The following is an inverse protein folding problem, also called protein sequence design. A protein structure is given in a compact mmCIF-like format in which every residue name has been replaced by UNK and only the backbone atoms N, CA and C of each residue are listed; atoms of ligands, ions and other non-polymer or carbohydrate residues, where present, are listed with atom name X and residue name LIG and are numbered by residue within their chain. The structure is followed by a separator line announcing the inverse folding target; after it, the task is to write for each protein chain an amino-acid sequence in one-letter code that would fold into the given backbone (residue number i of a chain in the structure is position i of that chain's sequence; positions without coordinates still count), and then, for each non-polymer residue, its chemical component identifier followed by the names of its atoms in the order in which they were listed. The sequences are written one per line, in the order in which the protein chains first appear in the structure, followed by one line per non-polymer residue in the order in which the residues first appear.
data_IF_228680544835
#
_entry.id   IF_228680544835
#
_cell.length_a   1.000
_cell.length_b   1.000
_cell.length_c   1.000
_cell.angle_alpha   90.00
_cell.angle_beta   90.00
_cell.angle_gamma   90.00
#
_symmetry.space_group_name_H-M   'P 1'
#
loop_
_entity.id
_entity.type
_entity.pdbx_description
1 polymer ?
#
# COMPACT_ATOMS: atom_id res chain seq x y z
N UNK A 1 5.05 2.54 -15.16
CA UNK A 1 5.21 1.51 -14.35
C UNK A 1 5.16 2.52 -12.91
N UNK A 2 5.43 3.50 -12.65
CA UNK A 2 5.64 4.22 -11.43
C UNK A 2 4.51 4.76 -10.80
N UNK A 3 3.62 4.81 -11.63
CA UNK A 3 1.84 4.69 -11.19
C UNK A 3 1.56 4.09 -10.09
N UNK A 4 1.33 2.93 -10.95
CA UNK A 4 0.84 1.48 -10.44
C UNK A 4 2.08 1.25 -9.18
N UNK A 5 2.94 1.27 -9.05
CA UNK A 5 4.06 1.16 -8.29
C UNK A 5 3.80 1.91 -7.10
N UNK A 6 4.14 3.31 -7.29
CA UNK A 6 3.88 4.14 -5.75
C UNK A 6 2.10 3.91 -5.27
N UNK A 7 1.12 3.40 -5.97
CA UNK A 7 -0.28 3.67 -5.52
C UNK A 7 -0.25 2.63 -4.41
N UNK A 8 0.20 0.95 -4.55
CA UNK A 8 0.54 -0.17 -3.86
C UNK A 8 1.67 0.13 -2.69
N UNK A 9 2.57 0.48 -3.19
CA UNK A 9 3.67 0.94 -2.11
C UNK A 9 3.57 1.79 -1.16
N UNK A 10 3.00 2.82 -1.15
CA UNK A 10 2.47 4.19 -0.11
C UNK A 10 1.81 3.86 0.48
N UNK A 11 0.16 2.99 -0.15
CA UNK A 11 -0.75 2.66 1.02
C UNK A 11 -0.50 1.55 1.92
N UNK A 12 0.48 0.70 1.76
CA UNK A 12 0.91 -0.38 2.55
C UNK A 12 1.45 0.35 3.62
N UNK A 13 2.53 1.06 2.95
CA UNK A 13 3.53 1.76 3.87
C UNK A 13 2.82 2.94 5.07
N UNK A 14 1.74 3.39 4.48
CA UNK A 14 0.92 4.57 5.34
C UNK A 14 0.37 3.09 6.33
N UNK A 15 -0.31 2.58 5.89
CA UNK A 15 -1.18 1.82 6.86
C UNK A 15 0.19 0.44 8.08
N UNK A 16 1.14 0.87 7.61
CA UNK A 16 2.39 0.46 8.74
C UNK A 16 2.72 1.52 9.85
N UNK A 17 2.33 2.81 9.25
CA UNK A 17 2.75 3.73 10.03
C UNK A 17 1.63 4.08 11.08
N UNK A 18 0.34 4.41 10.25
CA UNK A 18 -0.88 4.44 11.25
C UNK A 18 -1.02 3.62 12.41
N UNK A 19 -1.11 1.56 11.90
CA UNK A 19 -0.67 0.90 13.07
C UNK A 19 0.28 0.84 13.99
N UNK A 20 1.62 1.35 13.78
CA UNK A 20 2.76 1.85 14.94
C UNK A 20 1.93 2.93 15.66
N UNK A 21 1.18 3.77 15.46
CA UNK A 21 1.04 4.80 15.33
C UNK A 21 0.09 4.72 16.91
N UNK A 22 -0.90 3.78 16.13
CA UNK A 22 -2.35 3.06 17.15
C UNK A 22 -1.62 2.13 18.37
N UNK A 23 -0.87 1.25 18.13
CA UNK A 23 -0.11 0.91 19.18
C UNK A 23 0.77 1.35 20.20
N UNK A 24 1.42 2.71 19.77
CA UNK A 24 2.01 3.63 20.52
C UNK A 24 0.80 4.43 21.71
N UNK A 25 0.02 4.34 20.97
CA UNK A 25 -0.81 5.15 21.89
C UNK A 25 -1.88 4.09 22.87
N UNK A 26 -1.88 3.31 22.65
CA UNK A 26 -2.49 1.83 23.31
C UNK A 26 -3.86 2.32 23.07
N UNK A 27 -4.91 2.01 24.35
CA UNK A 27 -6.29 1.68 23.95
C UNK A 27 -6.52 2.95 23.61
N UNK A 28 -6.15 4.29 23.99
CA UNK A 28 -6.70 5.61 23.12
C UNK A 28 -6.68 5.69 21.78
N UNK A 29 -5.69 4.96 21.22
CA UNK A 29 -5.47 5.08 19.42
C UNK A 29 -6.51 4.27 19.08
N UNK A 30 -7.41 3.71 19.95
CA UNK A 30 -8.74 2.84 19.37
C UNK A 30 -9.47 3.69 19.24
N UNK A 31 -9.76 4.57 20.00
CA UNK A 31 -11.05 5.60 20.41
C UNK A 31 -10.85 6.38 19.35
N UNK A 32 -12.16 7.09 19.07
CA UNK A 32 -12.20 8.64 18.10
C UNK A 32 -11.88 9.40 18.91
N UNK A 33 -11.33 9.58 20.08
CA UNK A 33 -10.85 10.85 20.64
C UNK A 33 -9.20 11.18 19.75
N UNK A 34 -8.71 10.31 19.53
CA UNK A 34 -7.39 10.87 18.28
C UNK A 34 -8.20 10.46 17.00
N UNK A 35 -7.84 11.38 16.04
CA UNK A 35 -7.84 10.70 14.46
C UNK A 35 -7.13 9.29 13.85
N UNK A 36 -6.39 8.53 14.89
CA UNK A 36 -5.81 7.35 14.13
C UNK A 36 -6.35 6.19 13.80
N UNK A 37 -7.96 6.09 14.62
CA UNK A 37 -8.73 5.32 14.45
C UNK A 37 -9.52 4.86 12.99
N UNK A 38 -9.78 6.64 12.83
CA UNK A 38 -10.20 7.00 11.25
C UNK A 38 -9.24 6.94 10.26
N UNK A 39 -8.15 7.44 10.15
CA UNK A 39 -7.14 6.78 9.13
C UNK A 39 -6.51 5.07 9.27
N UNK A 40 -6.62 4.72 9.77
CA UNK A 40 -6.46 3.17 10.41
C UNK A 40 -7.91 2.77 9.27
N UNK A 41 -8.91 2.95 9.41
CA UNK A 41 -10.25 2.41 8.07
C UNK A 41 -9.84 2.88 6.67
N UNK A 42 -9.65 4.24 7.05
CA UNK A 42 -9.40 5.04 6.04
C UNK A 42 -8.15 4.08 4.97
N UNK A 43 -7.21 4.51 5.40
CA UNK A 43 -6.04 3.90 4.25
C UNK A 43 -6.14 2.47 4.49
N UNK A 44 -6.86 1.63 5.03
CA UNK A 44 -6.76 0.18 4.54
C UNK A 44 -7.67 0.32 3.48
N UNK A 45 -8.80 0.74 3.04
CA UNK A 45 -9.47 0.75 1.75
C UNK A 45 -8.58 1.46 0.64
N UNK A 46 -7.98 2.09 1.13
CA UNK A 46 -6.37 2.77 0.06
C UNK A 46 -6.14 1.60 -0.73
N UNK A 47 -6.28 0.63 -0.61
CA UNK A 47 -5.29 -0.56 -1.01
C UNK A 47 -6.44 -1.36 -1.79
N UNK A 48 -7.99 -1.11 -1.48
CA UNK A 48 -8.82 -1.54 -2.59
C UNK A 48 -9.78 -0.79 -3.59
N UNK A 49 -9.41 0.40 -3.10
CA UNK A 49 -10.24 1.56 -4.24
C UNK A 49 -8.87 2.16 -5.39
N UNK A 50 -9.59 2.46 -6.44
CA UNK A 50 -8.28 2.80 -7.68
C UNK A 50 -7.44 1.64 -8.02
N UNK A 51 -7.94 0.53 -7.97
CA UNK A 51 -7.28 -0.97 -8.20
C UNK A 51 -6.75 -1.13 -6.99
N UNK A 52 -7.10 -2.82 -6.38
CA UNK A 52 -6.30 -3.55 -5.88
C UNK A 52 -4.71 -3.87 -6.13
N UNK A 53 -4.25 -3.92 -4.85
CA UNK A 53 -2.84 -4.23 -5.07
C UNK A 53 -2.33 -5.13 -5.46
N UNK A 54 -3.09 -6.26 -5.64
CA UNK A 54 -2.74 -7.31 -6.55
C UNK A 54 -2.81 -7.08 -8.14
N UNK A 55 -3.70 -5.79 -8.58
CA UNK A 55 -3.98 -5.54 -10.02
C UNK A 55 -2.65 -4.68 -9.93
N UNK A 56 -2.43 -3.66 -9.58
CA UNK A 56 -1.06 -3.26 -9.57
C UNK A 56 0.12 -3.74 -9.56
N UNK A 57 0.24 -4.53 -8.78
CA UNK A 57 1.39 -5.61 -8.81
C UNK A 57 1.80 -6.20 -10.06
N UNK A 58 0.48 -7.26 -10.33
CA UNK A 58 0.09 -7.71 -12.11
C UNK A 58 0.99 -6.84 -13.08
N UNK A 59 0.14 -5.55 -13.06
CA UNK A 59 0.87 -4.50 -13.99
C UNK A 59 1.98 -3.80 -14.11
N UNK A 60 2.51 -3.80 -12.90
CA UNK A 60 3.92 -3.47 -12.40
C UNK A 60 4.69 -4.70 -13.16
N UNK A 61 4.53 -6.02 -12.98
CA UNK A 61 5.76 -7.03 -13.23
C UNK A 61 5.37 -7.34 -14.84
N UNK A 62 4.18 -7.45 -15.65
CA UNK A 62 3.68 -7.59 -16.68
C UNK A 62 5.26 -6.13 -17.39
N UNK A 63 4.88 -5.34 -17.32
CA UNK A 63 6.05 -4.10 -17.38
C UNK A 63 7.66 -4.07 -17.32
N UNK A 64 7.92 -4.95 -16.19
CA UNK A 64 9.36 -4.75 -15.99
C UNK A 64 9.69 -6.33 -16.63
N UNK A 65 8.80 -7.71 -17.18
CA UNK A 65 9.12 -8.64 -17.37
C UNK A 65 9.48 -8.29 -18.89
N UNK A 66 8.74 -7.52 -19.25
CA UNK A 66 8.40 -7.19 -21.14
C UNK A 66 9.85 -6.02 -21.12
N UNK A 67 10.44 -5.75 -20.12
CA UNK A 67 12.01 -5.11 -20.36
C UNK A 67 13.32 -6.34 -20.26
N UNK A 68 12.57 -7.39 -20.18
CA UNK A 68 13.93 -8.40 -20.37
C UNK A 68 13.50 -9.13 -21.66
N UNK A 69 12.53 -9.26 -22.29
CA UNK A 69 12.52 -9.81 -23.33
C UNK A 69 13.68 -9.74 -24.50
N UNK A 70 14.20 -11.13 -24.40
CA UNK A 70 14.89 -10.97 -25.79
C UNK A 70 16.51 -11.39 -25.04
N UNK A 71 16.56 -10.55 -23.94
CA UNK A 71 17.89 -10.41 -23.06
C UNK A 71 18.53 -12.15 -23.00
N UNK A 72 19.33 -12.71 -23.30
CA UNK A 72 19.80 -13.79 -23.37
C UNK A 72 20.87 -13.44 -21.80
N UNK A 73 20.81 -14.83 -20.84
CA UNK A 73 21.15 -15.12 -19.61
C UNK A 73 22.43 -15.69 -19.85
N UNK A 74 23.54 -14.91 -19.30
CA UNK A 74 25.15 -15.52 -19.74
C UNK A 74 24.89 -16.26 -18.09
#
# INVERSE_FOLDING_TARGET
IDVSLIKFYVANVMQKVIDRALQVHGGLGMTDDTILAFFYRHERAARIYDGADEVHKSVVAKRILSSYEGREVR
#
